data_IF_267870048583
#
_entry.id   IF_267870048583
#
_cell.length_a   1.000
_cell.length_b   1.000
_cell.length_c   1.000
_cell.angle_alpha   90.00
_cell.angle_beta   90.00
_cell.angle_gamma   90.00
#
_symmetry.space_group_name_H-M   'P 1'
#
loop_
_entity.id
_entity.type
_entity.pdbx_description
1 polymer ?
#
# COMPACT_ATOMS: atom_id res chain seq x y z
N UNK A 1 20.13 -13.33 27.00
CA UNK A 1 20.71 -12.99 25.22
C UNK A 1 20.29 -11.61 24.36
N UNK A 2 20.01 -10.33 25.05
CA UNK A 2 19.55 -9.61 24.40
C UNK A 2 19.66 -8.65 22.97
N UNK A 3 19.10 -9.21 22.06
CA UNK A 3 19.71 -8.97 20.57
C UNK A 3 19.65 -7.12 20.38
N UNK A 4 20.78 -6.43 20.16
CA UNK A 4 21.29 -5.08 19.93
C UNK A 4 20.39 -4.90 18.67
N UNK A 5 19.12 -4.09 19.10
CA UNK A 5 18.08 -3.77 17.91
C UNK A 5 19.29 -2.41 17.31
N UNK A 6 19.08 -2.67 15.76
CA UNK A 6 20.04 -2.18 15.03
C UNK A 6 19.16 -0.59 15.02
N UNK A 7 20.37 0.39 15.11
CA UNK A 7 20.02 1.80 14.79
C UNK A 7 18.52 2.23 14.50
N UNK A 8 18.07 1.58 13.22
CA UNK A 8 17.33 2.03 12.60
C UNK A 8 16.21 1.56 13.09
N UNK A 9 15.76 0.00 13.75
CA UNK A 9 15.10 -0.25 14.75
C UNK A 9 14.69 0.33 15.57
N UNK A 10 15.38 1.48 16.16
CA UNK A 10 15.42 2.40 17.43
C UNK A 10 14.67 3.58 17.11
N UNK A 11 15.13 4.33 15.92
CA UNK A 11 14.61 5.37 14.83
C UNK A 11 12.91 5.40 14.86
N UNK A 12 12.61 3.96 14.44
CA UNK A 12 11.21 3.62 13.63
C UNK A 12 10.50 2.96 14.90
N UNK A 13 11.19 2.91 16.07
CA UNK A 13 10.32 2.69 16.91
C UNK A 13 9.87 3.72 17.65
N UNK A 14 10.62 5.08 17.65
CA UNK A 14 10.66 6.72 18.32
C UNK A 14 9.59 7.10 17.21
N UNK A 15 9.62 6.60 16.00
CA UNK A 15 8.49 7.71 15.09
C UNK A 15 7.52 6.86 14.90
N UNK A 16 7.51 5.82 15.18
CA UNK A 16 6.22 5.08 14.50
C UNK A 16 5.35 3.87 16.48
N UNK A 17 6.32 4.03 16.93
CA UNK A 17 5.72 3.23 18.38
C UNK A 17 5.89 1.78 18.16
N UNK A 18 5.26 0.69 18.35
CA UNK A 18 5.64 -0.14 18.68
C UNK A 18 3.82 -1.05 18.45
N UNK A 19 2.92 -0.44 18.56
CA UNK A 19 1.61 -1.04 18.76
C UNK A 19 0.61 -1.04 17.07
N UNK A 20 -0.74 -0.30 17.64
CA UNK A 20 -1.52 -0.67 16.24
C UNK A 20 -0.92 0.05 14.95
N UNK A 21 -0.44 1.19 15.43
CA UNK A 21 0.01 1.82 13.86
C UNK A 21 0.92 1.43 13.43
N UNK A 22 2.39 1.16 14.21
CA UNK A 22 3.64 0.65 13.44
C UNK A 22 2.96 -0.78 12.80
N UNK A 23 2.54 -1.64 13.37
CA UNK A 23 1.72 -2.62 12.62
C UNK A 23 1.04 -2.54 11.53
N UNK A 24 -0.43 -1.75 11.25
CA UNK A 24 -1.01 -1.85 9.69
C UNK A 24 0.00 -1.01 8.70
N UNK A 25 1.25 0.29 9.47
CA UNK A 25 1.94 0.69 8.12
C UNK A 25 2.73 -0.38 7.92
N UNK A 26 3.50 -1.64 8.49
CA UNK A 26 4.37 -2.22 8.05
C UNK A 26 3.25 -3.39 7.73
N UNK A 27 2.60 -3.87 7.71
CA UNK A 27 1.46 -4.31 6.67
C UNK A 27 1.20 -3.71 5.61
N UNK A 28 0.58 -2.86 5.42
CA UNK A 28 0.81 -1.33 3.70
C UNK A 28 2.09 -1.70 3.18
N UNK A 29 3.22 -1.14 3.93
CA UNK A 29 5.01 -1.64 2.73
C UNK A 29 5.08 -3.06 2.83
N UNK A 30 4.65 -4.47 3.29
CA UNK A 30 4.78 -5.07 3.21
C UNK A 30 3.97 -6.10 1.81
N UNK A 31 2.72 -5.17 1.65
CA UNK A 31 1.90 -5.30 0.57
C UNK A 31 2.46 -4.63 -0.87
N UNK A 32 3.05 -3.60 -0.28
CA UNK A 32 3.73 -2.47 -1.43
C UNK A 32 4.53 -3.36 -2.35
N UNK A 33 5.96 -4.06 -1.38
CA UNK A 33 6.89 -4.58 -1.78
C UNK A 33 6.74 -6.02 -2.45
N UNK A 34 5.42 -6.65 -2.22
CA UNK A 34 4.67 -7.69 -3.08
C UNK A 34 4.43 -6.81 -3.62
N UNK A 35 3.61 -6.36 -4.50
CA UNK A 35 3.51 -5.46 -5.67
C UNK A 35 4.02 -5.44 -6.31
N UNK A 36 5.06 -4.93 -6.26
CA UNK A 36 6.22 -4.46 -6.64
C UNK A 36 7.21 -5.86 -7.33
N UNK A 37 7.03 -6.50 -6.34
CA UNK A 37 7.82 -8.05 -7.03
C UNK A 37 7.08 -8.33 -7.85
N UNK A 38 5.57 -8.72 -7.58
CA UNK A 38 5.04 -9.26 -8.65
C UNK A 38 4.87 -8.29 -9.93
N UNK A 39 4.98 -7.10 -10.25
CA UNK A 39 5.20 -5.81 -11.37
C UNK A 39 6.03 -6.16 -11.82
N UNK A 40 7.65 -6.31 -11.16
CA UNK A 40 8.56 -7.02 -11.90
C UNK A 40 8.93 -7.93 -12.32
N UNK A 41 8.23 -9.07 -11.98
CA UNK A 41 8.38 -10.47 -12.57
C UNK A 41 6.96 -10.75 -13.41
N UNK A 42 6.40 -9.62 -13.88
CA UNK A 42 5.48 -9.57 -15.03
C UNK A 42 6.02 -9.09 -16.24
N UNK A 43 6.96 -7.77 -16.00
CA UNK A 43 7.61 -6.89 -16.38
C UNK A 43 8.45 -7.73 -17.42
N UNK A 44 9.36 -8.44 -16.57
CA UNK A 44 10.56 -9.58 -17.55
C UNK A 44 9.72 -10.61 -18.37
N UNK A 45 9.10 -11.29 -17.68
CA UNK A 45 8.01 -11.95 -18.71
C UNK A 45 7.44 -11.76 -19.77
N UNK A 46 7.44 -10.55 -19.97
CA UNK A 46 7.09 -9.87 -21.51
C UNK A 46 7.90 -9.56 -22.40
N UNK A 47 9.43 -9.26 -21.59
CA UNK A 47 10.27 -9.03 -22.44
C UNK A 47 11.00 -10.41 -23.08
N UNK A 48 10.89 -11.40 -22.03
CA UNK A 48 11.14 -12.98 -22.34
C UNK A 48 10.95 -13.27 -23.90
N UNK A 49 9.72 -12.86 -23.69
CA UNK A 49 8.69 -13.44 -25.18
C UNK A 49 8.72 -13.02 -26.26
N UNK A 50 9.52 -11.70 -26.29
CA UNK A 50 10.81 -11.31 -27.51
C UNK A 50 8.96 -10.72 -28.75
N UNK A 51 8.12 -10.40 -28.26
CA UNK A 51 6.55 -9.97 -29.26
C UNK A 51 7.06 -8.28 -28.86
N UNK A 52 8.16 -7.53 -29.74
CA UNK A 52 7.84 -6.15 -30.45
C UNK A 52 6.46 -6.05 -31.10
N UNK A 53 5.31 -5.94 -30.26
CA UNK A 53 4.28 -5.47 -31.23
C UNK A 53 4.08 -4.08 -30.98
N UNK A 54 4.92 -3.44 -31.64
CA UNK A 54 5.54 -2.05 -31.86
C UNK A 54 3.98 -1.78 -32.97
N UNK A 55 2.66 -1.22 -32.68
CA UNK A 55 1.94 -0.94 -33.65
C UNK A 55 0.74 -0.67 -33.29
N UNK A 56 0.09 0.51 -32.58
CA UNK A 56 -0.98 0.91 -32.27
C UNK A 56 -0.92 2.16 -31.25
N UNK A 57 -1.51 3.16 -31.54
CA UNK A 57 -1.72 4.26 -30.66
C UNK A 57 -3.11 4.00 -30.21
N UNK A 58 -3.25 4.34 -29.16
CA UNK A 58 -4.60 4.19 -28.40
C UNK A 58 -4.86 2.95 -27.29
N UNK A 59 -4.26 2.62 -26.72
CA UNK A 59 -4.57 1.57 -25.24
C UNK A 59 -2.97 1.66 -24.49
N UNK A 60 -3.38 1.89 -23.12
CA UNK A 60 -1.90 1.91 -22.02
C UNK A 60 -1.60 0.06 -21.80
N UNK A 61 -0.50 -0.22 -22.65
CA UNK A 61 0.16 -1.63 -22.23
C UNK A 61 -0.67 -2.16 -20.59
N UNK A 62 -1.55 -2.88 -20.80
CA UNK A 62 -2.04 -3.71 -19.21
C UNK A 62 -0.87 -4.18 -18.11
N UNK A 63 0.38 -4.63 -18.94
CA UNK A 63 2.05 -4.52 -18.06
C UNK A 63 1.97 -3.06 -17.77
N UNK A 64 2.53 -2.06 -18.84
CA UNK A 64 2.60 -0.79 -18.25
C UNK A 64 1.55 -0.53 -17.54
N UNK A 65 0.17 -0.35 -17.11
CA UNK A 65 -0.49 -0.02 -16.38
C UNK A 65 0.00 -0.63 -14.98
N UNK A 66 -0.04 -2.08 -14.75
CA UNK A 66 0.47 -2.42 -13.08
C UNK A 66 2.23 -1.92 -12.86
N UNK A 67 2.93 -1.66 -13.96
CA UNK A 67 3.77 -0.96 -13.54
C UNK A 67 4.07 0.31 -13.09
N UNK A 68 3.22 1.02 -13.46
CA UNK A 68 2.95 2.33 -13.17
C UNK A 68 2.23 2.38 -11.92
N UNK A 69 1.28 1.07 -11.47
CA UNK A 69 0.53 1.03 -10.19
C UNK A 69 2.06 1.32 -9.08
N UNK A 70 3.19 0.72 -9.29
CA UNK A 70 4.26 0.90 -8.54
C UNK A 70 4.79 1.99 -7.71
N UNK A 71 4.45 3.00 -8.97
CA UNK A 71 5.06 4.38 -8.59
C UNK A 71 3.52 5.17 -8.00
N UNK A 72 2.35 4.80 -8.02
CA UNK A 72 1.44 5.27 -6.96
C UNK A 72 1.33 4.42 -5.93
N UNK A 73 2.01 3.85 -5.41
CA UNK A 73 1.59 2.76 -4.38
C UNK A 73 2.79 3.18 -3.54
N UNK A 74 4.44 3.48 -4.33
CA UNK A 74 5.44 4.01 -3.43
C UNK A 74 5.10 5.31 -3.12
N UNK A 75 4.10 6.26 -3.89
CA UNK A 75 3.74 7.22 -2.89
C UNK A 75 3.07 7.63 -2.24
N UNK A 76 1.92 6.68 -2.04
CA UNK A 76 1.63 6.01 -0.45
C UNK A 76 2.17 5.69 0.69
N UNK A 77 3.31 5.17 0.27
CA UNK A 77 4.06 4.79 1.03
C UNK A 77 4.67 5.87 2.40
N UNK A 78 5.00 7.21 1.99
CA UNK A 78 5.23 8.42 2.26
C UNK A 78 4.03 9.12 3.12
N UNK A 79 2.79 8.80 2.55
CA UNK A 79 1.64 8.94 2.95
C UNK A 79 1.24 8.59 4.55
N UNK A 80 1.15 7.03 4.24
CA UNK A 80 1.27 6.43 5.68
C UNK A 80 2.07 6.54 6.91
N UNK A 81 3.26 6.67 6.42
CA UNK A 81 4.77 7.10 7.48
C UNK A 81 4.07 8.12 8.06
N UNK A 82 3.65 9.63 7.51
CA UNK A 82 3.10 10.39 7.96
C UNK A 82 2.23 10.53 9.27
N UNK A 83 1.33 9.86 8.44
CA UNK A 83 -0.26 9.33 9.38
C UNK A 83 0.33 8.46 10.19
N UNK A 84 1.10 7.87 10.30
CA UNK A 84 1.33 6.77 11.50
C UNK A 84 2.32 7.75 12.54
N UNK A 85 3.32 8.37 11.69
CA UNK A 85 3.83 9.14 12.85
C UNK A 85 2.87 10.41 13.90
N UNK A 86 2.15 10.74 13.14
CA UNK A 86 0.78 11.80 13.41
C UNK A 86 0.17 11.07 14.73
N UNK A 87 0.05 9.81 13.95
CA UNK A 87 -0.98 9.59 15.09
C UNK A 87 -0.09 8.82 16.37
N UNK A 88 1.18 8.47 16.15
CA UNK A 88 1.75 8.05 17.17
C UNK A 88 2.44 9.21 17.82
N UNK A 89 2.81 10.03 17.98
CA UNK A 89 2.91 11.27 17.99
C UNK A 89 2.04 11.88 19.24
N UNK A 90 0.61 11.63 18.80
CA UNK A 90 -0.77 12.33 19.46
C UNK A 90 -1.48 11.49 20.34
N UNK A 91 -1.36 10.37 19.89
CA UNK A 91 -2.32 8.93 20.49
C UNK A 91 -1.80 8.15 20.44
N UNK A 92 -0.51 7.76 21.27
CA UNK A 92 0.71 6.80 21.38
C UNK A 92 -0.08 5.59 21.92
N UNK A 93 -0.43 4.71 21.11
CA UNK A 93 -0.75 3.28 20.92
C UNK A 93 0.31 2.31 21.54
N UNK A 94 0.29 1.44 22.52
CA UNK A 94 1.18 0.23 22.66
C UNK A 94 0.60 -0.69 22.06
N UNK A 95 -0.77 -1.00 22.80
CA UNK A 95 -1.44 -2.34 22.32
C UNK A 95 -1.91 -2.91 20.76
N UNK A 96 -2.71 -3.43 20.55
CA UNK A 96 -3.55 -3.58 19.10
C UNK A 96 -4.88 -3.10 19.25
N UNK A 97 -5.53 -2.73 20.19
CA UNK A 97 -6.72 -1.74 20.59
C UNK A 97 -6.08 -0.11 20.89
N UNK A 98 -7.35 0.58 20.19
CA UNK A 98 -7.17 2.07 20.49
C UNK A 98 -7.71 2.32 21.60
N UNK A 99 -7.50 3.20 22.60
CA UNK A 99 -7.99 3.00 23.85
C UNK A 99 -9.39 4.33 23.77
N UNK A 100 -10.41 4.17 24.36
CA UNK A 100 -11.58 4.53 24.04
C UNK A 100 -11.56 6.50 23.75
N UNK A 101 -10.44 7.18 24.58
CA UNK A 101 -10.78 8.11 24.26
C UNK A 101 -9.87 8.68 23.19
N UNK A 102 -8.98 8.24 23.01
CA UNK A 102 -7.79 8.30 21.61
C UNK A 102 -9.09 8.13 20.35
N UNK A 103 -9.59 6.62 20.37
CA UNK A 103 -10.93 6.93 19.39
C UNK A 103 -11.94 7.62 19.18
N UNK A 104 -12.38 8.58 20.45
CA UNK A 104 -13.41 9.32 20.12
C UNK A 104 -12.18 10.50 19.21
N UNK A 105 -11.14 10.58 19.80
CA UNK A 105 -10.33 11.57 18.48
C UNK A 105 -9.94 11.26 17.30
N UNK A 106 -9.96 9.70 17.54
CA UNK A 106 -9.21 9.35 15.67
C UNK A 106 -10.16 8.91 15.12
N UNK A 107 -11.06 8.34 15.44
CA UNK A 107 -12.30 7.95 15.02
C UNK A 107 -12.07 6.99 14.18
N UNK A 108 -12.44 6.56 12.86
CA UNK A 108 -12.11 5.17 11.41
C UNK A 108 -10.84 5.25 11.12
N UNK A 109 -10.13 6.01 11.60
CA UNK A 109 -8.64 6.18 11.08
C UNK A 109 -8.00 4.88 11.13
N UNK A 110 -8.26 4.32 11.90
CA UNK A 110 -7.47 2.85 12.40
C UNK A 110 -8.29 1.61 11.29
N UNK A 111 -9.69 1.81 11.05
CA UNK A 111 -10.43 0.64 10.23
C UNK A 111 -9.92 1.36 8.89
N UNK A 112 -9.52 2.81 8.75
CA UNK A 112 -9.26 3.62 7.47
C UNK A 112 -7.62 2.69 6.60
N UNK A 113 -6.71 3.21 7.73
CA UNK A 113 -5.60 2.20 7.39
C UNK A 113 -5.73 0.58 7.47
N UNK A 114 -6.45 -0.03 8.02
CA UNK A 114 -6.49 -1.21 7.93
C UNK A 114 -6.85 -1.93 6.60
N UNK A 115 -8.14 -0.93 6.34
CA UNK A 115 -9.02 -1.01 4.73
C UNK A 115 -8.09 -1.10 3.72
N UNK A 116 -7.30 0.45 4.00
CA UNK A 116 -6.57 0.66 2.54
C UNK A 116 -5.16 -0.49 2.58
N UNK A 117 -4.72 -0.90 3.73
CA UNK A 117 -3.57 -1.99 3.47
C UNK A 117 -4.46 -3.19 2.69
N UNK A 118 -5.70 -3.64 3.04
CA UNK A 118 -6.23 -4.67 2.52
C UNK A 118 -6.33 -4.87 1.15
N UNK A 119 -6.74 -3.24 0.57
CA UNK A 119 -6.35 -2.96 -0.79
C UNK A 119 -5.36 -3.31 -1.89
N UNK A 120 -4.46 -2.72 -0.99
CA UNK A 120 -3.31 -3.05 -1.14
C UNK A 120 -3.04 -4.37 -1.68
N UNK A 121 -3.59 -5.35 -0.65
CA UNK A 121 -3.30 -6.73 -0.53
C UNK A 121 -4.13 -6.95 -1.77
N UNK A 122 -5.35 -7.15 -2.26
CA UNK A 122 -5.81 -6.85 -3.64
C UNK A 122 -5.59 -6.44 -4.63
N UNK A 123 -4.90 -5.65 -4.61
CA UNK A 123 -4.08 -5.14 -6.20
C UNK A 123 -3.05 -6.27 -6.31
N UNK A 124 -2.14 -6.22 -5.24
CA UNK A 124 -1.38 -7.62 -5.10
C UNK A 124 -1.72 -9.16 -5.96
N UNK A 125 -3.12 -9.66 -5.62
CA UNK A 125 -3.82 -10.57 -6.04
C UNK A 125 -3.89 -10.60 -7.47
N UNK A 126 -4.39 -9.12 -7.93
CA UNK A 126 -5.04 -8.79 -9.32
C UNK A 126 -4.05 -8.67 -9.99
N UNK A 127 -2.74 -8.08 -9.63
CA UNK A 127 -0.86 -7.90 -10.41
C UNK A 127 -1.25 -9.82 -10.86
N UNK A 128 -1.63 -11.03 -9.51
CA UNK A 128 -0.74 -11.72 -9.78
C UNK A 128 -1.49 -12.90 -10.78
N UNK A 129 -2.78 -12.93 -10.61
CA UNK A 129 -3.60 -12.96 -11.77
C UNK A 129 -3.31 -12.90 -12.91
N UNK A 130 -2.28 -11.56 -13.33
CA UNK A 130 -2.83 -10.77 -14.28
C UNK A 130 -1.15 -11.70 -15.17
N UNK A 131 -0.21 -11.85 -13.98
CA UNK A 131 1.03 -12.75 -14.74
C UNK A 131 0.54 -14.43 -15.08
N UNK A 132 -0.43 -14.86 -13.99
CA UNK A 132 -0.80 -16.19 -14.55
C UNK A 132 -1.53 -16.42 -15.51
N UNK A 133 -2.52 -15.35 -16.30
CA UNK A 133 -3.47 -14.94 -17.29
C UNK A 133 -2.29 -15.07 -18.52
N UNK A 134 -1.41 -13.79 -18.30
CA UNK A 134 -0.41 -13.74 -19.48
C UNK A 134 0.64 -15.08 -19.68
N UNK A 135 1.18 -15.93 -18.91
CA UNK A 135 1.81 -17.03 -19.00
C UNK A 135 0.92 -18.23 -19.79
N UNK A 136 -0.58 -17.88 -19.41
CA UNK A 136 -1.42 -18.78 -19.93
C UNK A 136 -2.08 -18.35 -21.55
N UNK A 137 -1.32 -17.42 -21.70
CA UNK A 137 -2.06 -16.46 -23.29
C UNK A 137 -3.47 -16.06 -23.03
N UNK A 138 -4.11 -15.64 -21.70
CA UNK A 138 -5.07 -14.92 -21.39
C UNK A 138 -5.12 -13.88 -21.65
N UNK A 139 -5.76 -12.77 -21.41
CA UNK A 139 -6.25 -11.64 -22.01
C UNK A 139 -5.91 -11.00 -20.14
N UNK A 140 -5.46 -9.85 -20.21
CA UNK A 140 -4.89 -9.31 -18.84
C UNK A 140 -5.37 -8.43 -18.27
N UNK A 141 -6.17 -7.34 -19.48
CA UNK A 141 -6.93 -6.65 -19.43
C UNK A 141 -7.87 -6.11 -18.12
N UNK A 142 -8.78 -6.79 -17.87
CA UNK A 142 -9.53 -6.84 -16.49
C UNK A 142 -8.38 -6.90 -15.21
N UNK A 143 -7.47 -7.82 -15.11
CA UNK A 143 -6.89 -7.44 -14.00
C UNK A 143 -5.77 -6.75 -13.81
N UNK A 144 -5.36 -5.92 -15.11
CA UNK A 144 -4.80 -4.66 -14.76
C UNK A 144 -5.92 -3.32 -14.28
N UNK A 145 -7.25 -3.71 -15.01
CA UNK A 145 -8.31 -2.61 -14.37
C UNK A 145 -8.35 -3.05 -13.14
N UNK A 146 -8.88 -4.10 -12.74
CA UNK A 146 -9.03 -4.48 -10.63
C UNK A 146 -7.57 -3.89 -10.28
N UNK A 147 -6.94 -4.02 -10.88
CA UNK A 147 -5.29 -3.44 -9.92
C UNK A 147 -5.79 -1.91 -10.01
N UNK A 148 -5.64 -1.06 -10.99
CA UNK A 148 -5.96 0.40 -10.92
C UNK A 148 -7.27 0.86 -9.85
N UNK A 149 -8.21 0.12 -10.12
CA UNK A 149 -9.16 0.43 -8.96
C UNK A 149 -9.15 -0.08 -7.45
N UNK A 150 -8.30 -1.12 -7.48
CA UNK A 150 -7.94 -1.65 -5.57
C UNK A 150 -6.73 -0.37 -5.66
N UNK A 151 -5.88 0.26 -6.14
CA UNK A 151 -5.12 1.14 -5.47
C UNK A 151 -5.87 2.41 -5.28
N UNK A 152 -6.50 3.01 -6.45
CA UNK A 152 -7.53 3.89 -6.51
C UNK A 152 -8.16 4.01 -5.01
N UNK A 153 -8.99 3.03 -4.45
CA UNK A 153 -9.54 2.48 -3.34
C UNK A 153 -8.73 2.78 -2.27
N UNK A 154 -7.47 2.57 -2.36
CA UNK A 154 -6.47 2.45 -1.31
C UNK A 154 -5.88 3.72 -0.91
N UNK A 155 -6.01 4.65 -1.70
CA UNK A 155 -5.92 5.84 -2.15
C UNK A 155 -6.47 7.09 -1.21
N UNK A 156 -8.12 6.71 -2.20
CA UNK A 156 -9.22 7.39 -1.03
C UNK A 156 -9.38 6.85 0.49
N UNK A 157 -9.12 5.78 1.01
CA UNK A 157 -9.03 5.59 2.24
C UNK A 157 -8.17 6.04 3.06
N UNK A 158 -7.07 6.41 2.52
CA UNK A 158 -5.90 7.64 3.32
C UNK A 158 -6.03 8.69 3.02
N UNK A 159 -6.55 9.05 2.19
CA UNK A 159 -6.93 10.59 1.86
C UNK A 159 -8.53 10.51 3.16
N UNK A 160 -9.15 10.43 3.43
CA UNK A 160 -10.31 9.51 4.15
C UNK A 160 -9.17 10.33 5.65
N UNK A 161 -8.47 8.59 6.08
CA UNK A 161 -8.01 9.20 6.98
C UNK A 161 -7.32 10.55 7.59
N UNK A 162 -6.46 10.93 6.38
CA UNK A 162 -6.02 12.45 6.26
C UNK A 162 -6.91 13.43 6.98
N UNK A 163 -8.24 13.47 6.15
CA UNK A 163 -9.04 14.41 6.44
C UNK A 163 -9.23 14.39 7.95
N UNK A 164 -9.36 12.87 8.77
CA UNK A 164 -9.71 12.82 9.91
C UNK A 164 -8.75 13.57 10.53
N UNK A 165 -7.61 13.60 10.51
CA UNK A 165 -6.46 13.69 11.64
C UNK A 165 -6.48 15.00 11.26
N UNK A 166 -6.57 16.08 10.05
CA UNK A 166 -6.59 16.96 10.24
C UNK A 166 -7.35 18.42 10.43
N UNK A 167 -8.59 17.60 10.83
CA UNK A 167 -10.02 17.93 11.73
C UNK A 167 -9.33 18.15 13.15
N UNK A 168 -8.79 16.74 13.32
CA UNK A 168 -8.44 16.30 14.88
C UNK A 168 -7.33 17.89 15.55
N UNK A 169 -6.73 18.18 14.02
CA UNK A 169 -5.82 19.18 14.34
C UNK A 169 -5.53 20.71 14.47
N UNK A 170 -7.23 20.79 14.22
CA UNK A 170 -8.10 22.11 14.30
C UNK A 170 -8.24 22.91 16.09
N UNK A 171 -7.67 23.51 16.78
CA UNK A 171 -7.48 24.23 17.55
C UNK A 171 -9.19 24.01 18.22
#
# INVERSE_FOLDING_TARGET
MRKKATKTAIKDDDRFGTGLWRHNRDRFIRAVDRYYTTAVALHEARDSDGSATSGAASAKDPVDVIVDGTHRLNALVEVVDDLTATLHTRFPVTGQVVPGPARQAVGDAPELLTKASSKVGEAVLAASMARSDGQSGRSIDSNAEATVRFITDAEELLGRAREILARVEEP
#
